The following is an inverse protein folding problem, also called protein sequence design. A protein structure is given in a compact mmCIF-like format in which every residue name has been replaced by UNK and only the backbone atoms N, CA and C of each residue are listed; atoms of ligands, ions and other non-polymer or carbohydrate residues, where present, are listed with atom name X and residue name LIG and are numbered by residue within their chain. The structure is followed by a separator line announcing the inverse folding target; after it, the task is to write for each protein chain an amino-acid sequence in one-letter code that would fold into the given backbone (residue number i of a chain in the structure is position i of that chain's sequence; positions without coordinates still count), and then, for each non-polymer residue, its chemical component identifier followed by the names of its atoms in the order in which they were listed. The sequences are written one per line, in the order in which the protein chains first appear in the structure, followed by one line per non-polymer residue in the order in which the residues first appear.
data_IF_243625522140
#
_entry.id   IF_243625522140
#
_cell.length_a   1.000
_cell.length_b   1.000
_cell.length_c   1.000
_cell.angle_alpha   90.00
_cell.angle_beta   90.00
_cell.angle_gamma   90.00
#
_symmetry.space_group_name_H-M   'P 1'
#
loop_
_entity.id
_entity.type
_entity.pdbx_description
1 polymer ?
#
# COMPACT_ATOMS: atom_id res chain seq x y z
N UNK A 1 -70.85 -13.35 11.08
CA UNK A 1 -71.12 -12.52 12.01
C UNK A 1 -70.59 -11.75 12.11
N UNK A 2 -70.69 -10.47 11.81
CA UNK A 2 -71.59 -9.31 12.92
C UNK A 2 -70.47 -8.64 14.23
N UNK A 3 -69.87 -7.67 13.81
CA UNK A 3 -70.51 -6.37 13.70
C UNK A 3 -69.53 -5.31 13.80
N UNK A 4 -70.15 -4.65 12.71
CA UNK A 4 -69.32 -2.90 13.10
C UNK A 4 -69.53 -2.67 14.28
N UNK A 5 -68.85 -1.41 14.36
CA UNK A 5 -69.50 -0.21 15.12
C UNK A 5 -68.45 0.96 14.98
N UNK A 6 -69.10 1.69 14.39
CA UNK A 6 -68.77 3.79 13.73
C UNK A 6 -68.90 4.30 15.25
N UNK A 7 -68.47 5.24 15.26
CA UNK A 7 -68.67 6.41 16.26
C UNK A 7 -67.96 7.91 15.47
N UNK A 8 -68.61 8.44 15.48
CA UNK A 8 -68.27 9.76 14.68
C UNK A 8 -68.09 11.33 15.31
N UNK A 9 -67.72 11.97 14.96
CA UNK A 9 -67.20 13.26 14.38
C UNK A 9 -67.57 14.46 15.54
N UNK A 10 -66.70 15.20 16.08
CA UNK A 10 -67.55 16.70 15.89
C UNK A 10 -66.47 17.57 15.85
N UNK A 11 -66.39 18.52 14.21
CA UNK A 11 -65.74 19.96 14.18
C UNK A 11 -66.06 20.92 15.20
N UNK A 12 -65.33 21.70 15.38
CA UNK A 12 -65.02 23.10 16.05
C UNK A 12 -64.08 24.08 15.21
N UNK A 13 -65.21 24.94 14.72
CA UNK A 13 -65.07 25.90 13.82
C UNK A 13 -64.44 27.07 14.93
N UNK A 14 -63.10 27.47 14.30
CA UNK A 14 -62.85 29.14 15.39
C UNK A 14 -62.26 29.72 14.20
N UNK A 15 -62.98 30.86 13.90
CA UNK A 15 -62.97 32.01 13.48
C UNK A 15 -61.39 33.15 14.00
N UNK A 16 -60.18 32.91 13.72
CA UNK A 16 -59.68 34.44 13.75
C UNK A 16 -59.11 35.50 12.88
N UNK A 17 -59.27 36.58 13.30
CA UNK A 17 -59.61 37.69 12.66
C UNK A 17 -57.44 38.23 11.79
N UNK A 18 -57.57 38.33 10.70
CA UNK A 18 -56.64 38.95 9.84
C UNK A 18 -56.01 40.07 10.32
N UNK A 19 -54.80 40.42 11.38
CA UNK A 19 -54.26 41.88 11.08
C UNK A 19 -52.91 41.74 10.10
N UNK A 20 -53.30 42.91 9.41
CA UNK A 20 -51.74 43.36 8.75
C UNK A 20 -51.33 44.29 9.38
N UNK A 21 -49.94 43.92 9.08
CA UNK A 21 -49.05 44.67 9.73
C UNK A 21 -47.99 44.51 8.63
N UNK A 22 -47.91 45.82 7.81
CA UNK A 22 -46.64 45.72 6.68
C UNK A 22 -45.71 46.22 7.68
N UNK A 23 -44.06 45.11 7.64
CA UNK A 23 -43.30 45.23 7.98
C UNK A 23 -42.33 45.17 6.66
N UNK A 24 -41.16 45.67 5.98
CA UNK A 24 -40.38 46.15 5.60
C UNK A 24 -39.56 45.13 5.37
N UNK A 25 -38.75 44.64 4.44
CA UNK A 25 -38.06 42.98 4.20
C UNK A 25 -36.12 44.01 4.45
N UNK A 26 -36.22 43.38 5.95
CA UNK A 26 -34.68 44.05 5.92
C UNK A 26 -34.08 42.89 5.68
N UNK A 27 -32.79 43.28 5.22
CA UNK A 27 -32.04 42.20 4.09
C UNK A 27 -31.65 41.47 5.16
N UNK A 28 -31.99 40.05 5.53
CA UNK A 28 -31.13 39.28 6.00
C UNK A 28 -29.45 39.32 5.91
N UNK A 29 -28.50 39.12 7.18
CA UNK A 29 -27.22 39.38 6.61
C UNK A 29 -26.91 37.82 6.31
N UNK A 30 -25.69 37.91 5.54
CA UNK A 30 -25.91 36.21 4.72
C UNK A 30 -24.78 35.68 6.08
N UNK A 31 -24.47 34.80 5.96
CA UNK A 31 -24.18 33.85 6.81
C UNK A 31 -22.91 33.86 6.45
N UNK A 32 -22.28 34.43 7.34
CA UNK A 32 -20.37 34.64 7.94
C UNK A 32 -19.89 33.45 7.47
N UNK A 33 -18.60 33.10 6.73
CA UNK A 33 -18.37 31.91 6.40
C UNK A 33 -18.14 31.34 7.87
N UNK A 34 -18.34 30.11 8.59
CA UNK A 34 -18.09 29.63 9.34
C UNK A 34 -16.52 29.70 9.41
N UNK A 35 -15.95 30.05 10.10
CA UNK A 35 -14.04 30.01 10.12
C UNK A 35 -14.28 29.01 11.20
N UNK A 36 -14.05 27.73 11.30
CA UNK A 36 -14.20 26.48 12.06
C UNK A 36 -12.47 27.10 12.10
N UNK A 37 -12.24 27.97 13.40
CA UNK A 37 -11.09 27.58 14.24
C UNK A 37 -11.14 26.30 14.97
N UNK A 38 -10.04 25.21 14.13
CA UNK A 38 -10.27 23.96 14.73
C UNK A 38 -9.58 24.21 16.19
N UNK A 39 -9.98 23.31 16.93
CA UNK A 39 -9.79 23.23 18.36
C UNK A 39 -8.22 22.84 18.61
N UNK A 40 -7.31 22.46 17.44
CA UNK A 40 -6.01 22.33 17.12
C UNK A 40 -6.01 20.82 16.83
N UNK A 41 -6.87 20.19 17.01
CA UNK A 41 -6.82 18.87 16.74
C UNK A 41 -6.79 18.56 15.48
N UNK A 42 -6.02 17.84 14.93
CA UNK A 42 -6.15 17.26 13.39
C UNK A 42 -5.07 18.59 12.47
N UNK A 43 -4.74 19.47 13.55
CA UNK A 43 -4.03 20.58 12.38
C UNK A 43 -2.43 20.19 11.94
N UNK A 44 -2.33 20.39 10.68
CA UNK A 44 -1.04 20.18 10.42
C UNK A 44 -0.34 21.27 9.14
N UNK A 45 0.75 21.76 9.90
CA UNK A 45 1.48 23.36 8.97
C UNK A 45 1.31 22.37 7.90
N UNK A 46 0.65 23.03 6.94
CA UNK A 46 1.35 23.14 5.09
C UNK A 46 0.60 22.40 4.59
N UNK A 47 -0.80 21.13 5.72
CA UNK A 47 -1.50 20.60 4.76
C UNK A 47 -3.12 21.13 4.99
N UNK A 48 -4.18 20.95 4.20
CA UNK A 48 -5.49 21.07 4.12
C UNK A 48 -5.76 19.78 4.67
N UNK A 49 -7.21 19.81 5.45
CA UNK A 49 -7.79 18.56 6.26
C UNK A 49 -8.85 18.49 5.50
N UNK A 50 -8.64 17.50 4.76
CA UNK A 50 -9.79 17.01 3.42
C UNK A 50 -11.11 15.94 4.09
N UNK A 51 -12.15 15.81 3.58
CA UNK A 51 -13.71 14.73 4.19
C UNK A 51 -13.14 13.66 4.16
N UNK A 52 -12.53 12.94 2.71
CA UNK A 52 -12.30 11.76 1.84
C UNK A 52 -10.84 11.64 2.21
N UNK A 53 -9.99 10.09 2.05
CA UNK A 53 -9.00 10.01 1.59
C UNK A 53 -8.77 10.81 0.50
N UNK A 54 -7.64 11.35 0.02
CA UNK A 54 -7.31 12.06 -1.25
C UNK A 54 -6.11 11.01 -2.09
N UNK A 55 -7.16 10.24 -2.33
CA UNK A 55 -6.43 8.96 -3.20
C UNK A 55 -5.59 9.50 -4.57
N UNK A 56 -4.74 8.96 -4.58
CA UNK A 56 -3.88 9.56 -6.42
C UNK A 56 -2.96 8.39 -6.36
N UNK A 57 -2.46 8.10 -7.77
CA UNK A 57 -1.95 7.33 -8.37
C UNK A 57 -0.58 7.90 -8.66
N UNK A 58 0.45 7.43 -8.55
CA UNK A 58 2.01 8.56 -8.68
C UNK A 58 2.52 7.37 -9.79
N UNK A 59 2.77 7.56 -11.24
CA UNK A 59 3.82 7.44 -11.59
C UNK A 59 5.16 7.61 -12.50
N UNK A 60 5.52 6.93 -12.92
CA UNK A 60 7.19 7.17 -13.21
C UNK A 60 7.54 6.42 -14.27
N UNK A 61 7.50 7.11 -15.61
CA UNK A 61 7.21 6.89 -17.04
C UNK A 61 9.15 6.09 -17.41
N UNK A 62 9.19 5.90 -18.45
CA UNK A 62 10.31 5.23 -18.65
C UNK A 62 11.84 6.34 -19.49
N UNK A 63 10.86 7.20 -19.02
CA UNK A 63 11.81 8.77 -20.10
C UNK A 63 12.22 9.31 -18.25
N UNK A 64 11.44 8.94 -16.93
CA UNK A 64 11.80 9.35 -15.95
C UNK A 64 10.95 10.37 -15.61
N UNK A 65 9.77 11.05 -16.16
CA UNK A 65 8.97 12.22 -15.90
C UNK A 65 8.32 10.81 -14.59
N UNK A 66 7.91 12.20 -13.86
CA UNK A 66 7.33 11.96 -12.69
C UNK A 66 5.85 12.56 -12.22
N UNK A 67 5.02 11.87 -12.32
CA UNK A 67 3.68 12.61 -12.79
C UNK A 67 2.70 11.95 -11.83
N UNK A 68 1.84 12.67 -11.42
CA UNK A 68 0.44 12.08 -9.83
C UNK A 68 -0.96 12.56 -10.69
N UNK A 69 -1.56 11.92 -10.48
CA UNK A 69 -2.96 11.81 -10.72
C UNK A 69 -4.43 12.07 -9.85
N UNK A 70 -5.04 13.07 -9.08
CA UNK A 70 -6.41 12.83 -8.39
C UNK A 70 -6.88 11.80 -8.54
N UNK A 71 -7.41 10.65 -8.29
CA UNK A 71 -8.34 9.60 -8.38
C UNK A 71 -9.79 10.40 -8.62
N UNK A 72 -9.92 11.32 -7.78
CA UNK A 72 -11.51 11.99 -8.05
C UNK A 72 -11.93 12.79 -8.67
N UNK A 73 -10.69 13.28 -9.14
CA UNK A 73 -11.20 14.51 -10.69
C UNK A 73 -10.66 14.62 -11.65
N UNK A 74 -9.50 13.34 -11.31
CA UNK A 74 -8.62 13.08 -13.27
C UNK A 74 -7.58 13.54 -13.26
N UNK A 75 -7.65 14.55 -12.55
CA UNK A 75 -6.35 15.90 -13.04
C UNK A 75 -4.50 15.26 -12.72
N UNK A 76 -4.17 15.67 -13.64
CA UNK A 76 -2.55 14.94 -13.60
C UNK A 76 -1.86 16.48 -13.72
N UNK A 77 -0.50 16.44 -12.36
CA UNK A 77 0.24 16.64 -12.11
C UNK A 77 1.62 16.23 -12.38
N UNK A 78 2.79 17.26 -13.05
CA UNK A 78 3.73 17.48 -13.01
C UNK A 78 4.99 17.36 -11.94
N UNK A 79 5.73 16.16 -10.97
CA UNK A 79 6.24 16.55 -10.28
C UNK A 79 7.59 16.75 -10.51
N UNK A 80 8.39 16.31 -11.26
CA UNK A 80 9.86 16.55 -12.00
C UNK A 80 10.09 15.01 -12.89
N UNK A 81 11.62 15.03 -12.87
CA UNK A 81 12.19 14.16 -13.63
C UNK A 81 13.30 13.38 -12.80
N UNK A 82 12.90 11.95 -12.97
CA UNK A 82 14.09 11.02 -12.29
C UNK A 82 15.10 10.26 -13.09
N UNK A 83 15.96 10.02 -13.33
CA UNK A 83 16.98 9.55 -14.29
C UNK A 83 17.30 7.99 -13.80
N UNK A 84 16.84 7.13 -14.40
CA UNK A 84 17.41 5.27 -14.30
C UNK A 84 16.55 4.68 -12.92
N UNK A 85 15.28 4.82 -12.63
CA UNK A 85 14.69 4.41 -11.94
C UNK A 85 14.75 2.97 -12.04
N UNK A 86 14.98 1.85 -11.44
CA UNK A 86 14.87 0.87 -11.19
C UNK A 86 14.35 -0.43 -10.46
N UNK A 87 12.74 0.84 -9.29
CA UNK A 87 12.82 -0.42 -8.58
C UNK A 87 11.69 1.43 -8.08
N UNK A 88 10.74 0.61 -7.21
CA UNK A 88 9.86 2.11 -6.64
C UNK A 88 9.22 1.30 -5.32
N UNK A 89 9.16 1.59 -3.90
CA UNK A 89 8.05 1.26 -2.90
C UNK A 89 7.42 2.31 -2.58
N UNK A 90 6.37 2.35 -1.98
CA UNK A 90 5.37 3.46 -1.10
C UNK A 90 5.23 3.11 0.23
N UNK A 91 5.01 4.24 1.21
CA UNK A 91 4.22 3.44 2.22
C UNK A 91 2.89 4.36 2.82
N UNK A 92 2.56 4.83 1.18
CA UNK A 92 1.03 5.21 0.75
C UNK A 92 1.23 6.90 0.91
N UNK A 93 2.09 7.73 1.33
CA UNK A 93 2.45 9.11 1.28
C UNK A 93 3.65 9.12 0.12
N UNK A 94 4.87 8.77 1.16
CA UNK A 94 6.28 8.50 0.63
C UNK A 94 6.13 7.99 -0.88
N UNK A 95 7.09 7.90 -1.84
CA UNK A 95 7.62 7.03 -2.22
C UNK A 95 8.65 7.11 -3.13
N UNK A 96 9.53 5.83 -2.54
CA UNK A 96 11.34 5.89 -2.56
C UNK A 96 10.93 4.87 -4.01
N UNK A 97 11.89 6.27 -5.08
CA UNK A 97 12.42 5.47 -6.07
C UNK A 97 13.81 5.17 -6.01
N UNK A 98 14.51 4.26 -6.28
CA UNK A 98 15.62 3.30 -6.17
C UNK A 98 16.31 3.50 -8.24
N UNK A 99 17.35 3.76 -8.19
CA UNK A 99 18.58 3.55 -9.09
C UNK A 99 19.50 2.60 -8.99
N UNK A 100 19.29 1.44 -9.23
CA UNK A 100 20.63 0.53 -9.00
C UNK A 100 21.98 0.84 -9.42
N UNK A 101 21.82 1.41 -10.62
CA UNK A 101 23.34 1.99 -11.27
C UNK A 101 23.97 2.86 -10.53
N UNK A 102 23.47 3.68 -10.35
CA UNK A 102 23.82 4.84 -9.57
C UNK A 102 23.86 4.76 -7.81
N UNK A 103 23.35 3.66 -7.89
CA UNK A 103 23.27 3.03 -6.35
C UNK A 103 22.51 4.62 -5.23
N UNK A 104 21.63 5.26 -5.59
CA UNK A 104 20.82 5.72 -5.03
C UNK A 104 19.50 5.65 -5.02
N UNK A 105 19.26 5.93 -4.06
CA UNK A 105 17.40 6.37 -2.93
C UNK A 105 16.78 7.28 -3.50
N UNK A 106 15.92 8.30 -4.00
CA UNK A 106 15.26 9.51 -4.29
C UNK A 106 13.44 9.38 -3.63
N UNK A 107 13.78 9.90 -2.40
CA UNK A 107 12.21 10.20 -2.07
C UNK A 107 11.14 11.12 -2.46
N UNK A 108 9.99 11.04 -3.02
CA UNK A 108 9.03 11.53 -3.45
C UNK A 108 7.95 11.66 -2.34
N UNK A 109 7.57 13.24 -1.30
CA UNK A 109 6.44 13.17 -0.80
C UNK A 109 5.54 13.37 -1.64
N UNK A 110 4.63 12.75 -1.70
CA UNK A 110 2.81 12.70 -2.68
C UNK A 110 1.91 14.02 -2.44
N UNK A 111 2.56 14.61 -1.22
CA UNK A 111 1.63 15.50 -0.42
C UNK A 111 -0.13 15.05 0.06
N UNK A 112 0.17 13.45 -0.08
CA UNK A 112 -1.63 12.62 0.33
C UNK A 112 -0.77 11.63 1.65
N UNK A 113 -1.76 12.00 2.38
CA UNK A 113 -1.70 10.92 3.71
C UNK A 113 -2.95 10.82 4.20
N UNK A 114 -3.14 9.80 4.80
CA UNK A 114 -4.27 9.03 6.29
C UNK A 114 -3.37 9.14 7.34
N UNK A 115 -4.03 9.82 8.46
CA UNK A 115 -3.23 9.57 10.13
C UNK A 115 -4.84 8.62 10.73
N UNK A 116 -4.27 7.65 11.22
CA UNK A 116 -5.16 7.05 12.20
C UNK A 116 -5.43 7.05 13.63
N UNK A 117 -6.38 8.06 13.91
CA UNK A 117 -6.36 8.39 15.63
C UNK A 117 -7.59 7.66 16.36
N UNK A 118 -7.06 5.80 16.41
CA UNK A 118 -7.76 5.19 17.14
C UNK A 118 -9.52 4.78 16.72
N UNK A 119 -10.14 5.86 16.89
CA UNK A 119 -11.23 5.84 16.64
C UNK A 119 -12.09 6.38 15.34
N UNK A 120 -10.88 7.31 14.75
CA UNK A 120 -11.81 8.17 13.44
C UNK A 120 -10.38 8.18 12.59
N UNK A 121 -10.25 8.53 11.20
CA UNK A 121 -9.05 8.76 10.12
C UNK A 121 -9.38 9.98 10.30
N UNK A 122 -7.85 10.98 10.44
CA UNK A 122 -7.85 12.57 9.31
C UNK A 122 -6.94 12.52 8.41
N UNK A 123 -7.72 13.21 6.83
CA UNK A 123 -7.20 13.47 5.74
C UNK A 123 -6.48 14.37 5.65
N UNK A 124 -5.33 14.34 5.17
CA UNK A 124 -4.79 15.55 4.17
C UNK A 124 -4.09 15.56 2.84
N UNK A 125 -4.01 16.79 2.82
CA UNK A 125 -3.24 17.16 1.30
C UNK A 125 -2.70 18.14 1.81
N UNK A 126 -1.39 18.18 1.03
CA UNK A 126 -0.43 19.31 1.27
C UNK A 126 -0.07 19.37 -0.56
N UNK A 127 1.15 19.88 -0.33
CA UNK A 127 1.98 20.09 -1.64
C UNK A 127 3.30 18.96 -2.13
N UNK A 128 2.55 18.11 -3.12
CA UNK A 128 3.54 17.06 -3.85
C UNK A 128 5.36 18.04 -4.07
N UNK A 129 6.23 16.90 -4.00
CA UNK A 129 7.68 17.56 -4.13
C UNK A 129 8.48 16.06 -4.26
N UNK A 130 9.12 16.14 -4.91
CA UNK A 130 11.12 15.77 -4.65
C UNK A 130 11.69 16.12 -3.28
N UNK A 131 11.88 15.61 -2.43
CA UNK A 131 12.73 15.99 -1.43
C UNK A 131 14.16 15.42 -1.25
N UNK A 132 14.58 14.87 -2.31
CA UNK A 132 15.69 14.53 -2.27
C UNK A 132 16.44 13.20 -2.39
N UNK A 133 17.37 13.01 -2.60
CA UNK A 133 18.52 11.61 -2.72
C UNK A 133 19.41 11.13 -1.78
N UNK A 134 19.37 9.40 -1.40
CA UNK A 134 20.29 9.12 -0.68
C UNK A 134 20.85 8.44 -1.35
N UNK A 135 22.38 8.20 -0.97
CA UNK A 135 23.68 7.98 -1.71
C UNK A 135 23.49 6.73 -0.95
N UNK A 136 23.96 5.44 -1.98
CA UNK A 136 24.69 4.38 -1.72
C UNK A 136 25.38 3.56 -2.50
N UNK A 137 25.68 2.21 -2.63
CA UNK A 137 26.40 1.39 -3.84
C UNK A 137 24.99 0.40 -4.25
N UNK A 138 24.70 0.36 -5.21
CA UNK A 138 23.83 -1.05 -5.95
C UNK A 138 22.84 -0.97 -6.07
N UNK A 139 21.77 -2.29 -5.83
CA UNK A 139 20.44 -2.39 -5.53
C UNK A 139 19.54 -2.04 -3.95
N UNK A 140 19.00 -1.51 -4.09
CA UNK A 140 18.89 -0.91 -2.76
C UNK A 140 17.14 -1.80 -2.41
N UNK A 141 17.50 -2.43 -0.70
CA UNK A 141 16.20 -2.90 -0.47
C UNK A 141 15.37 -1.89 0.58
N UNK A 142 14.72 -1.43 0.08
CA UNK A 142 13.50 -0.57 0.84
C UNK A 142 12.46 -0.80 1.85
N UNK A 143 12.21 -0.81 3.23
CA UNK A 143 11.67 -0.92 4.29
C UNK A 143 10.56 0.31 4.82
N UNK A 144 9.60 0.28 4.45
CA UNK A 144 8.85 1.36 5.19
C UNK A 144 8.22 0.29 6.28
N UNK A 145 8.42 1.11 7.42
CA UNK A 145 7.82 1.20 8.73
C UNK A 145 6.99 2.33 9.38
N UNK A 146 6.22 2.38 10.83
CA UNK A 146 5.12 3.35 10.99
C UNK A 146 5.94 4.44 11.47
N UNK A 147 7.12 4.62 11.82
CA UNK A 147 7.79 6.05 11.87
C UNK A 147 8.92 6.21 11.29
N UNK A 148 9.56 5.06 10.62
CA UNK A 148 11.23 5.32 9.85
C UNK A 148 11.16 3.90 8.88
N UNK A 149 11.61 4.22 7.72
CA UNK A 149 11.68 3.86 6.62
C UNK A 149 13.27 3.22 6.72
N UNK A 150 14.09 1.67 6.61
CA UNK A 150 14.69 1.70 6.34
C UNK A 150 15.12 1.08 4.95
N UNK A 151 16.78 1.37 4.60
CA UNK A 151 17.00 1.39 3.23
C UNK A 151 18.42 0.47 3.38
N UNK A 152 18.72 -0.46 2.29
CA UNK A 152 19.89 -1.69 2.25
C UNK A 152 20.35 -1.46 1.13
N UNK A 153 21.51 -1.21 1.05
CA UNK A 153 22.28 -1.33 -0.12
C UNK A 153 23.20 -2.56 0.08
N UNK A 154 22.82 -3.09 -1.28
CA UNK A 154 23.32 -4.77 -1.58
C UNK A 154 24.91 -4.62 -1.93
N UNK A 155 25.81 -3.77 -3.09
CA UNK A 155 27.14 -3.67 -2.89
C UNK A 155 28.11 -2.85 -2.16
N UNK A 156 27.60 -1.98 -1.05
CA UNK A 156 27.73 -1.45 -0.26
C UNK A 156 28.09 -2.52 1.50
N UNK A 157 26.65 -2.85 1.27
CA UNK A 157 26.42 -3.81 2.66
C UNK A 157 25.95 -2.51 3.58
N UNK A 158 25.89 -1.29 3.77
CA UNK A 158 24.98 0.07 4.30
C UNK A 158 23.92 -0.52 4.43
N UNK A 159 23.05 -0.16 5.73
CA UNK A 159 21.91 0.32 6.27
C UNK A 159 21.64 1.27 7.08
N UNK A 160 20.42 2.07 6.42
CA UNK A 160 20.26 3.86 6.84
C UNK A 160 18.79 3.30 7.71
N UNK A 161 18.46 3.78 8.49
CA UNK A 161 16.94 4.21 8.82
C UNK A 161 16.72 5.80 9.10
N UNK A 162 16.03 5.84 8.47
CA UNK A 162 15.25 7.34 7.57
C UNK A 162 13.76 7.72 9.03
N UNK A 163 14.35 9.05 9.49
CA UNK A 163 13.00 9.34 9.93
C UNK A 163 11.54 10.17 9.17
N UNK A 164 10.99 9.30 9.37
CA UNK A 164 9.34 9.68 8.72
C UNK A 164 8.66 10.93 8.76
N UNK A 165 9.14 11.42 10.40
CA UNK A 165 8.63 12.68 10.51
C UNK A 165 9.30 13.81 9.84
N UNK A 166 10.83 13.61 9.81
CA UNK A 166 11.50 14.87 9.23
C UNK A 166 11.11 15.00 7.61
N UNK A 167 11.28 13.50 6.80
CA UNK A 167 10.26 13.05 5.84
C UNK A 167 9.38 14.17 5.44
N UNK A 168 8.61 14.28 6.60
CA UNK A 168 7.08 14.88 6.29
C UNK A 168 7.48 16.44 6.25
N UNK A 169 8.32 16.74 6.86
CA UNK A 169 8.69 18.20 7.09
C UNK A 169 9.59 18.75 5.79
N UNK A 170 9.68 17.81 4.76
CA UNK A 170 10.72 17.67 3.46
C UNK A 170 12.17 17.48 3.99
N UNK A 171 12.88 16.95 5.09
CA UNK A 171 14.44 16.36 5.55
C UNK A 171 14.43 15.41 4.83
N UNK A 172 15.56 15.06 4.75
CA UNK A 172 16.27 13.35 4.61
C UNK A 172 17.42 13.44 5.80
N UNK A 173 16.40 13.01 7.15
CA UNK A 173 17.43 12.93 8.38
C UNK A 173 17.46 11.22 9.00
N UNK A 174 18.75 11.08 8.77
CA UNK A 174 19.04 9.64 9.10
C UNK A 174 18.75 9.56 10.68
N UNK A 175 18.26 8.45 11.44
CA UNK A 175 18.12 8.37 12.27
C UNK A 175 19.44 7.47 12.90
N UNK A 176 20.18 6.54 12.31
CA UNK A 176 21.58 5.82 11.97
C UNK A 176 21.72 5.70 10.63
N UNK A 177 23.43 5.32 10.34
CA UNK A 177 23.51 4.70 9.44
C UNK A 177 24.96 3.63 10.15
N UNK A 178 24.44 2.51 9.32
CA UNK A 178 25.42 1.28 9.56
C UNK A 178 26.32 0.74 7.96
N UNK A 179 27.28 0.67 8.44
CA UNK A 179 28.18 0.07 8.05
C UNK A 179 28.00 -1.43 7.68
N UNK A 180 28.57 -2.21 6.98
CA UNK A 180 28.59 -3.67 6.49
C UNK A 180 29.34 -4.40 5.34
N UNK A 181 29.17 -5.29 5.21
CA UNK A 181 29.95 -6.05 4.12
C UNK A 181 29.19 -6.46 2.96
N UNK A 182 29.51 -6.22 1.35
CA UNK A 182 28.47 -6.21 0.73
C UNK A 182 27.77 -7.61 0.65
N UNK A 183 26.47 -7.93 0.52
CA UNK A 183 25.36 -8.53 0.91
C UNK A 183 24.13 -8.08 0.55
N UNK A 184 22.95 -9.31 0.61
CA UNK A 184 21.56 -9.11 -0.41
C UNK A 184 21.32 -8.91 1.20
N UNK A 185 20.26 -8.11 2.02
CA UNK A 185 19.55 -7.55 2.89
C UNK A 185 18.69 -6.58 3.44
N UNK A 186 18.08 -6.56 4.23
CA UNK A 186 17.48 -5.33 4.63
C UNK A 186 17.63 -4.71 6.18
N UNK A 187 16.85 -3.53 6.18
CA UNK A 187 16.88 -3.05 7.22
C UNK A 187 15.20 -2.73 7.61
N UNK A 188 14.62 -2.57 8.70
CA UNK A 188 13.03 -1.97 8.80
C UNK A 188 12.79 -1.93 10.25
N UNK A 189 11.82 -1.05 10.19
CA UNK A 189 11.40 -0.44 11.71
C UNK A 189 10.18 -1.50 12.14
N UNK A 190 10.66 -1.61 13.76
CA UNK A 190 9.39 -2.70 14.49
C UNK A 190 9.57 -2.16 15.64
N UNK A 191 8.36 -1.19 15.87
CA UNK A 191 8.16 -0.41 17.57
C UNK A 191 8.86 0.42 17.81
N UNK A 192 9.70 0.28 18.67
CA UNK A 192 10.60 0.91 19.13
C UNK A 192 12.10 0.59 18.60
N UNK A 193 12.17 -0.56 17.75
CA UNK A 193 13.92 -0.86 17.45
C UNK A 193 13.67 -0.96 16.10
N UNK A 194 14.62 -1.42 14.75
CA UNK A 194 15.15 -1.82 13.81
C UNK A 194 15.35 -3.36 13.48
N UNK A 195 14.94 -3.98 12.95
CA UNK A 195 15.49 -5.23 12.43
C UNK A 195 16.19 -5.40 11.32
N UNK A 196 17.71 -5.79 11.52
CA UNK A 196 18.47 -5.98 10.19
C UNK A 196 18.39 -7.62 9.48
N UNK A 197 17.97 -7.57 8.50
CA UNK A 197 18.34 -8.99 7.87
C UNK A 197 19.68 -8.96 6.88
N UNK A 198 20.27 -10.05 6.52
CA UNK A 198 21.16 -10.66 5.83
C UNK A 198 22.05 -12.45 6.21
N UNK A 199 22.59 -12.58 5.65
CA UNK A 199 23.45 -13.72 5.18
C UNK A 199 23.44 -14.86 7.02
N UNK A 200 23.48 -14.19 7.80
CA UNK A 200 23.24 -14.71 8.98
C UNK A 200 21.74 -15.29 9.72
N UNK A 201 20.97 -14.34 9.31
CA UNK A 201 19.26 -14.54 9.30
C UNK A 201 18.91 -12.91 9.92
N UNK A 202 18.29 -12.80 11.22
CA UNK A 202 17.36 -11.55 11.47
C UNK A 202 17.86 -11.01 12.37
N UNK A 203 18.58 -9.87 12.81
CA UNK A 203 19.10 -9.35 13.47
C UNK A 203 18.22 -7.75 14.59
N UNK A 204 17.87 -8.04 15.34
CA UNK A 204 17.24 -6.98 16.58
C UNK A 204 18.49 -5.56 16.72
N UNK A 205 18.18 -5.01 16.01
CA UNK A 205 18.43 -3.17 16.97
C UNK A 205 18.09 -2.39 17.61
N UNK A 206 18.84 -1.73 18.49
CA UNK A 206 18.40 -0.68 19.21
C UNK A 206 17.45 0.22 17.83
N UNK A 207 16.96 1.60 18.85
CA UNK A 207 15.86 3.14 18.54
C UNK A 207 18.02 3.33 17.54
N UNK A 208 19.05 3.48 18.13
CA UNK A 208 20.60 4.10 17.97
C UNK A 208 21.29 3.01 17.20
N UNK A 209 21.00 2.14 16.44
CA UNK A 209 21.39 0.80 15.94
C UNK A 209 22.47 0.01 16.28
N UNK A 210 22.23 -0.20 17.68
CA UNK A 210 22.96 -1.12 18.46
C UNK A 210 22.53 -2.26 18.30
N UNK A 211 22.94 -3.32 17.86
CA UNK A 211 22.87 -5.16 18.26
C UNK A 211 22.54 -5.17 19.43
N UNK A 212 21.31 -5.72 19.08
CA UNK A 212 20.76 -6.57 20.64
C UNK A 212 21.23 -8.12 20.37
N UNK A 213 22.26 -8.37 21.23
CA UNK A 213 23.20 -9.83 21.32
C UNK A 213 22.24 -11.32 21.30
N UNK A 214 21.00 -10.80 22.43
CA UNK A 214 19.86 -11.76 22.32
C UNK A 214 18.59 -11.90 21.50
N UNK A 215 18.69 -11.10 20.26
CA UNK A 215 17.68 -11.05 19.56
C UNK A 215 17.86 -10.81 18.37
N UNK A 216 18.34 -12.25 18.33
CA UNK A 216 18.43 -12.59 16.60
C UNK A 216 18.03 -13.89 16.67
N UNK A 217 17.32 -14.12 15.08
CA UNK A 217 16.73 -15.17 14.41
C UNK A 217 17.09 -15.85 13.12
N UNK A 218 17.26 -17.15 13.00
CA UNK A 218 18.03 -17.33 11.87
C UNK A 218 17.01 -17.41 10.54
N UNK A 219 17.26 -16.85 9.40
CA UNK A 219 16.18 -16.80 8.10
C UNK A 219 17.16 -16.82 7.09
N UNK A 220 17.22 -18.50 6.49
CA UNK A 220 18.26 -18.27 5.58
C UNK A 220 17.73 -18.00 4.13
N UNK A 221 18.37 -17.18 3.35
CA UNK A 221 17.97 -16.55 2.41
C UNK A 221 16.61 -15.41 2.57
N UNK A 222 16.47 -14.62 3.35
CA UNK A 222 16.08 -13.53 3.94
C UNK A 222 15.54 -12.89 2.45
N UNK A 223 14.13 -12.93 2.57
CA UNK A 223 13.54 -12.47 1.49
C UNK A 223 13.38 -10.22 1.96
N UNK A 224 13.02 -9.76 0.74
CA UNK A 224 12.21 -8.46 1.32
C UNK A 224 11.34 -8.66 2.42
N UNK A 225 11.49 -8.05 3.32
CA UNK A 225 10.37 -8.03 4.58
C UNK A 225 9.27 -7.38 4.28
N UNK A 226 8.15 -7.64 5.08
CA UNK A 226 6.48 -6.59 4.72
C UNK A 226 6.19 -6.31 6.14
N UNK A 227 6.13 -5.04 6.73
CA UNK A 227 5.21 -4.40 7.73
C UNK A 227 4.11 -4.74 7.51
N UNK A 228 3.24 -5.22 8.57
CA UNK A 228 1.77 -5.41 8.90
C UNK A 228 1.50 -4.97 10.68
N UNK A 229 0.33 -4.80 10.46
CA UNK A 229 -0.03 -4.58 12.01
C UNK A 229 0.20 -5.19 13.08
N UNK A 230 0.58 -6.53 12.61
CA UNK A 230 0.98 -7.91 13.71
C UNK A 230 2.40 -7.50 14.10
N UNK A 231 3.20 -7.16 12.82
CA UNK A 231 4.64 -7.16 13.07
C UNK A 231 5.36 -7.19 11.63
N UNK A 232 6.52 -7.72 11.33
CA UNK A 232 7.41 -7.81 10.16
C UNK A 232 7.46 -9.07 9.78
N UNK A 233 7.07 -9.73 8.65
CA UNK A 233 7.28 -11.22 8.37
C UNK A 233 8.20 -10.95 7.42
N UNK A 234 9.27 -11.98 7.57
CA UNK A 234 10.07 -12.25 6.59
C UNK A 234 10.35 -13.53 5.23
N UNK A 235 10.00 -13.71 4.40
CA UNK A 235 10.02 -14.83 3.83
C UNK A 235 11.15 -15.73 3.70
N UNK A 236 11.99 -16.72 4.29
CA UNK A 236 12.71 -17.32 4.32
C UNK A 236 13.01 -18.85 3.60
N UNK A 237 14.23 -19.31 3.48
CA UNK A 237 13.91 -20.43 2.60
C UNK A 237 12.96 -21.87 3.29
N UNK A 238 12.62 -22.23 3.96
CA UNK A 238 12.13 -23.01 4.81
C UNK A 238 11.04 -22.65 5.52
N UNK A 239 10.78 -21.32 5.88
CA UNK A 239 9.52 -21.00 6.56
C UNK A 239 9.42 -19.73 6.77
N UNK A 240 8.20 -19.07 7.40
CA UNK A 240 8.19 -17.56 7.65
C UNK A 240 8.51 -17.01 8.68
N UNK A 241 9.62 -15.81 8.83
CA UNK A 241 10.02 -15.53 10.14
C UNK A 241 9.29 -14.21 10.73
N UNK A 242 8.10 -14.73 11.42
CA UNK A 242 7.44 -13.07 11.94
C UNK A 242 7.96 -12.42 13.26
N UNK A 243 8.62 -11.63 13.15
CA UNK A 243 8.76 -10.47 14.57
C UNK A 243 7.79 -9.86 14.77
N UNK A 244 7.54 -9.65 16.10
CA UNK A 244 6.93 -9.17 16.56
C UNK A 244 7.35 -8.45 18.36
N UNK A 245 6.77 -6.86 18.26
CA UNK A 245 7.48 -6.07 20.01
C UNK A 245 6.07 -6.03 20.92
N UNK A 246 5.52 -7.30 21.21
CA UNK A 246 4.56 -6.65 22.00
C UNK A 246 4.88 -6.40 23.51
N UNK A 247 5.80 -7.53 24.10
CA UNK A 247 6.48 -7.71 25.33
C UNK A 247 8.11 -7.54 25.09
N UNK A 248 8.36 -6.91 23.81
CA UNK A 248 9.67 -6.71 23.23
C UNK A 248 9.94 -7.98 22.45
N UNK A 249 11.00 -7.74 21.46
CA UNK A 249 11.29 -8.51 20.42
C UNK A 249 10.92 -9.97 20.23
N UNK A 250 10.46 -10.74 19.67
CA UNK A 250 10.18 -12.39 19.76
C UNK A 250 9.76 -12.40 18.23
N UNK A 251 10.46 -13.48 18.06
CA UNK A 251 10.82 -14.39 16.94
C UNK A 251 9.79 -15.43 16.64
N UNK A 252 8.95 -15.39 15.70
CA UNK A 252 7.97 -16.64 15.42
C UNK A 252 8.12 -17.68 14.50
N UNK A 253 8.49 -18.81 14.21
CA UNK A 253 8.46 -19.39 12.57
C UNK A 253 6.85 -19.88 12.16
N UNK A 254 6.56 -19.29 11.14
CA UNK A 254 5.30 -20.21 10.59
C UNK A 254 6.08 -20.85 9.56
N UNK A 255 5.94 -22.42 9.53
CA UNK A 255 6.44 -23.30 8.69
C UNK A 255 5.41 -23.36 7.43
N UNK A 256 6.25 -23.38 6.23
CA UNK A 256 5.34 -23.75 4.99
C UNK A 256 4.79 -25.02 5.36
N UNK A 257 3.23 -25.37 4.77
CA UNK A 257 2.91 -26.79 4.64
C UNK A 257 3.65 -27.04 3.75
N UNK A 258 3.42 -28.80 4.12
CA UNK A 258 4.09 -30.27 3.44
C UNK A 258 3.98 -29.67 1.87
N UNK A 259 4.40 -29.42 0.78
CA UNK A 259 3.77 -29.88 -0.50
C UNK A 259 2.88 -31.07 -0.89
N UNK A 260 3.60 -32.07 0.08
CA UNK A 260 2.67 -33.49 -0.17
C UNK A 260 1.12 -33.35 -0.04
N UNK A 261 0.86 -32.27 0.93
CA UNK A 261 -0.60 -32.24 1.79
C UNK A 261 -0.91 -31.07 0.76
N UNK A 262 -0.14 -30.11 0.26
CA UNK A 262 -0.89 -29.40 -0.73
C UNK A 262 -0.81 -29.89 -2.05
N UNK A 263 -1.75 -30.11 -2.75
CA UNK A 263 -2.00 -30.55 -4.21
C UNK A 263 -1.77 -29.62 -5.45
N UNK A 264 -0.70 -28.80 -6.15
CA UNK A 264 -0.62 -27.76 -6.76
C UNK A 264 -1.51 -28.23 -8.16
N UNK A 265 -2.57 -27.33 -8.24
CA UNK A 265 -3.33 -27.61 -9.72
C UNK A 265 -2.50 -27.95 -11.24
N UNK A 266 -1.59 -27.19 -11.26
CA UNK A 266 -0.13 -26.65 -11.96
C UNK A 266 1.47 -26.49 -11.31
N UNK A 267 2.28 -26.89 -11.86
CA UNK A 267 3.67 -26.74 -11.66
C UNK A 267 4.44 -26.94 -10.16
N UNK A 268 5.00 -26.48 -9.89
CA UNK A 268 6.17 -26.58 -8.78
C UNK A 268 5.82 -25.72 -7.63
N UNK A 269 5.27 -26.06 -6.67
CA UNK A 269 5.82 -24.92 -5.19
C UNK A 269 7.06 -24.92 -4.74
N UNK A 270 7.44 -23.50 -4.50
CA UNK A 270 8.57 -22.84 -3.95
C UNK A 270 8.21 -21.99 -2.83
N UNK A 271 9.10 -21.76 -1.59
CA UNK A 271 9.05 -20.71 -0.69
C UNK A 271 8.80 -19.51 -1.53
N UNK A 272 7.70 -18.72 -0.81
CA UNK A 272 8.18 -17.20 -1.23
C UNK A 272 8.85 -16.51 -1.43
N UNK A 273 9.30 -15.38 -2.22
CA UNK A 273 10.74 -14.61 -2.39
C UNK A 273 10.53 -12.92 -1.80
N UNK A 274 8.75 -12.86 -1.42
CA UNK A 274 8.05 -11.78 -1.12
C UNK A 274 6.86 -11.75 -0.86
N UNK A 275 6.71 -10.67 -0.11
CA UNK A 275 4.92 -10.63 -0.08
C UNK A 275 4.14 -9.17 -0.38
N UNK A 276 3.11 -9.94 -0.46
CA UNK A 276 2.47 -7.76 -0.90
C UNK A 276 0.96 -8.30 -0.25
N UNK A 277 0.51 -6.90 0.12
CA UNK A 277 -0.96 -6.33 0.76
C UNK A 277 -1.01 -5.20 0.14
N UNK A 278 -2.66 -4.78 0.84
CA UNK A 278 -3.26 -3.47 0.83
C UNK A 278 -2.35 -3.38 1.90
N UNK A 279 -2.04 -2.15 1.84
CA UNK A 279 -1.65 -1.02 3.36
C UNK A 279 -2.14 -1.26 4.28
N UNK A 280 -1.39 -1.45 5.81
CA UNK A 280 -1.64 -1.73 6.87
C UNK A 280 -2.62 -2.90 7.02
N UNK A 281 -2.39 -4.04 6.37
CA UNK A 281 -3.45 -4.97 6.31
C UNK A 281 -2.70 -6.46 6.94
N UNK A 282 -3.21 -6.95 7.78
CA UNK A 282 -2.13 -8.29 8.42
C UNK A 282 -2.18 -9.43 7.28
N UNK A 283 -2.83 -9.82 6.82
CA UNK A 283 -2.96 -11.10 5.51
C UNK A 283 -2.18 -10.32 4.32
N UNK A 284 -0.92 -10.99 4.14
CA UNK A 284 -0.60 -10.80 2.99
C UNK A 284 -0.19 -12.32 1.97
N UNK A 285 0.26 -11.90 0.36
CA UNK A 285 0.14 -12.53 -0.67
C UNK A 285 1.46 -12.66 -0.95
N UNK A 286 1.71 -13.72 -1.00
CA UNK A 286 3.08 -14.36 -1.89
C UNK A 286 3.35 -15.03 -2.83
N UNK A 287 3.71 -15.20 -3.81
CA UNK A 287 4.18 -16.50 -5.44
C UNK A 287 4.78 -17.42 -4.24
N UNK A 288 3.43 -18.64 -4.78
CA UNK A 288 4.39 -19.94 -4.19
C UNK A 288 4.70 -20.56 -5.78
N UNK A 289 5.63 -19.84 -6.48
CA UNK A 289 6.35 -20.56 -8.07
C UNK A 289 5.55 -20.32 -8.64
N UNK A 290 5.53 -21.69 -9.81
CA UNK A 290 3.99 -21.73 -10.66
C UNK A 290 3.08 -22.31 -10.14
N UNK A 291 3.27 -22.88 -8.77
CA UNK A 291 2.05 -23.74 -8.01
C UNK A 291 1.17 -22.91 -7.73
N UNK A 292 1.21 -21.51 -7.63
CA UNK A 292 -0.21 -20.70 -6.70
C UNK A 292 0.32 -19.57 -6.10
N UNK A 293 -0.47 -19.36 -5.05
CA UNK A 293 -0.15 -18.49 -4.06
C UNK A 293 0.39 -18.58 -2.43
N UNK A 294 1.10 -18.23 -1.80
CA UNK A 294 0.82 -18.46 -0.23
C UNK A 294 0.43 -17.41 0.36
N UNK A 295 -0.85 -17.63 0.99
CA UNK A 295 -1.51 -16.77 1.99
C UNK A 295 -1.07 -16.89 2.95
N UNK A 296 -0.57 -15.19 4.04
CA UNK A 296 -0.06 -15.40 5.14
C UNK A 296 -1.10 -14.94 5.82
N UNK A 297 -1.93 -15.80 7.16
CA UNK A 297 -2.95 -13.95 8.01
C UNK A 297 -1.59 -14.03 9.46
N UNK A 298 -1.38 -13.00 9.19
CA UNK A 298 0.21 -12.80 10.20
C UNK A 298 -0.63 -12.71 11.82
N UNK A 299 -2.28 -12.26 12.14
CA UNK A 299 -2.94 -12.43 13.05
C UNK A 299 -3.32 -13.69 13.44
N UNK A 300 -3.40 -15.35 12.58
CA UNK A 300 -4.02 -16.03 13.28
C UNK A 300 -2.41 -17.37 13.03
N UNK A 301 -1.71 -16.87 12.32
CA UNK A 301 -0.11 -17.79 11.91
C UNK A 301 0.20 -18.71 11.22
N UNK A 302 -1.10 -18.26 10.39
CA UNK A 302 -1.54 -20.08 9.21
C UNK A 302 -1.00 -18.92 7.92
N UNK A 303 -0.56 -20.16 7.24
CA UNK A 303 0.20 -20.12 5.86
C UNK A 303 -0.69 -21.16 5.27
N UNK A 304 -0.88 -21.07 4.24
CA UNK A 304 -2.17 -21.37 3.55
C UNK A 304 -1.47 -21.22 1.80
N UNK A 305 -1.23 -22.69 1.06
CA UNK A 305 -1.52 -22.62 -0.22
C UNK A 305 -2.65 -22.56 -1.12
N UNK A 306 -2.72 -21.74 -2.22
CA UNK A 306 -3.87 -21.37 -2.92
C UNK A 306 -3.46 -21.99 -4.17
N UNK A 307 -3.89 -23.18 -4.82
CA UNK A 307 -3.10 -23.54 -6.18
C UNK A 307 -3.65 -22.80 -7.10
N UNK A 308 -3.49 -22.54 -8.24
CA UNK A 308 -4.34 -21.32 -9.08
C UNK A 308 -3.72 -22.82 -10.72
N UNK A 309 -4.56 -22.49 -11.57
CA UNK A 309 -4.54 -23.34 -12.96
C UNK A 309 -3.72 -22.69 -13.63
N UNK A 310 -3.08 -21.53 -13.93
CA UNK A 310 -1.99 -20.87 -14.73
C UNK A 310 -1.23 -20.34 -13.38
N UNK A 311 0.46 -20.06 -13.73
CA UNK A 311 1.01 -19.21 -13.04
C UNK A 311 0.88 -17.75 -13.06
N UNK A 312 1.21 -17.25 -11.51
CA UNK A 312 0.97 -15.34 -11.75
C UNK A 312 2.26 -15.58 -12.42
N UNK A 313 2.49 -13.77 -12.29
CA UNK A 313 3.73 -12.62 -12.32
C UNK A 313 3.45 -11.75 -11.24
N UNK A 314 2.26 -11.70 -10.56
CA UNK A 314 2.56 -11.02 -9.46
C UNK A 314 1.20 -11.99 -8.93
N UNK A 315 1.00 -11.21 -7.42
CA UNK A 315 -0.27 -11.55 -6.03
C UNK A 315 -0.22 -10.32 -5.53
N UNK A 316 -0.97 -9.91 -4.91
CA UNK A 316 -1.43 -9.07 -3.59
C UNK A 316 -2.64 -9.37 -3.10
N UNK A 317 -2.80 -9.20 -1.57
CA UNK A 317 -3.77 -9.82 -1.07
C UNK A 317 -4.21 -8.12 -0.36
N UNK A 318 -5.96 -8.18 -1.00
CA UNK A 318 -6.65 -7.08 -0.94
C UNK A 318 -6.86 -7.05 1.03
N UNK A 319 -7.07 -8.48 1.31
CA UNK A 319 -7.51 -8.44 2.67
C UNK A 319 -8.86 -7.75 3.28
N UNK A 320 -9.73 -7.82 2.22
CA UNK A 320 -11.47 -7.33 2.71
C UNK A 320 -12.54 -8.08 3.15
N UNK A 321 -13.65 -8.19 3.48
CA UNK A 321 -14.38 -8.75 4.06
C UNK A 321 -14.86 -10.26 3.28
N UNK A 322 -14.12 -10.34 2.12
CA UNK A 322 -14.02 -11.32 1.14
C UNK A 322 -12.94 -12.12 1.39
N UNK A 323 -12.02 -11.65 2.09
CA UNK A 323 -10.45 -12.19 1.62
C UNK A 323 -9.86 -12.47 -0.05
N UNK A 324 -10.26 -11.38 -0.51
CA UNK A 324 -9.78 -11.31 -1.93
C UNK A 324 -8.49 -10.98 -2.07
N UNK A 325 -7.90 -11.82 -2.62
CA UNK A 325 -6.43 -11.69 -3.79
C UNK A 325 -6.56 -11.81 -5.17
N UNK A 326 -5.51 -10.62 -5.95
CA UNK A 326 -5.48 -10.38 -6.96
C UNK A 326 -4.47 -10.74 -7.40
N UNK A 327 -4.07 -11.83 -8.23
CA UNK A 327 -3.50 -12.66 -9.37
C UNK A 327 -2.81 -12.03 -10.71
N UNK A 328 -1.79 -11.17 -11.04
CA UNK A 328 -1.57 -10.90 -12.79
C UNK A 328 -1.31 -12.10 -13.57
N UNK A 329 -1.52 -12.18 -14.53
CA UNK A 329 -1.74 -13.97 -15.41
C UNK A 329 -0.84 -13.04 -16.43
N UNK A 330 0.06 -14.47 -16.81
CA UNK A 330 1.24 -14.04 -18.18
C UNK A 330 0.45 -13.67 -19.44
N UNK A 331 -0.78 -13.56 -19.45
CA UNK A 331 -1.54 -13.42 -20.76
C UNK A 331 -2.12 -12.18 -20.61
N UNK A 332 -1.80 -11.03 -19.64
CA UNK A 332 -2.37 -9.58 -18.92
C UNK A 332 -3.50 -9.66 -18.82
N UNK A 333 -3.96 -10.79 -17.93
CA UNK A 333 -5.46 -10.62 -17.07
C UNK A 333 -5.14 -10.36 -15.57
N UNK A 334 -5.79 -9.96 -15.11
CA UNK A 334 -6.05 -9.58 -13.50
C UNK A 334 -6.94 -10.69 -13.44
N UNK A 335 -6.90 -11.72 -11.72
CA UNK A 335 -8.24 -13.08 -11.87
C UNK A 335 -7.66 -12.50 -10.03
N UNK A 336 -9.42 -12.57 -9.67
CA UNK A 336 -9.58 -12.84 -8.23
C UNK A 336 -9.78 -13.75 -8.05
N UNK A 337 -9.12 -14.21 -6.71
CA UNK A 337 -9.47 -15.60 -5.99
C UNK A 337 -9.70 -15.54 -4.83
N UNK A 338 -10.52 -15.97 -3.97
CA UNK A 338 -11.00 -15.69 -2.18
C UNK A 338 -9.85 -15.73 -1.41
N UNK A 339 -9.86 -16.14 -0.61
CA UNK A 339 -8.84 -16.60 0.45
C UNK A 339 -9.12 -18.53 0.43
N UNK A 340 -9.99 -18.90 0.22
CA UNK A 340 -9.94 -19.99 -0.17
C UNK A 340 -9.67 -20.86 -1.75
N UNK A 341 -8.63 -19.52 -2.33
CA UNK A 341 -8.68 -20.51 -3.22
C UNK A 341 -9.33 -20.53 -4.78
N UNK A 342 -10.57 -20.05 -4.44
CA UNK A 342 -11.30 -19.96 -6.14
C UNK A 342 -11.01 -18.90 -6.41
N UNK A 343 -11.57 -18.99 -7.28
CA UNK A 343 -11.27 -17.55 -8.89
C UNK A 343 -12.79 -17.66 -8.70
N UNK A 344 -13.43 -16.55 -8.31
CA UNK A 344 -14.51 -16.01 -8.63
C UNK A 344 -14.86 -14.64 -9.55
N UNK A 345 -13.52 -14.05 -10.43
CA UNK A 345 -13.39 -13.28 -11.24
C UNK A 345 -12.30 -13.21 -12.59
N UNK A 346 -12.60 -12.83 -13.69
CA UNK A 346 -11.09 -12.41 -14.37
C UNK A 346 -11.30 -11.87 -15.63
N UNK A 347 -10.57 -10.60 -15.55
CA UNK A 347 -10.65 -9.40 -16.75
C UNK A 347 -10.15 -10.08 -17.58
N UNK A 348 -11.23 -9.12 -18.79
CA UNK A 348 -10.62 -9.37 -20.28
C UNK A 348 -8.58 -9.13 -20.54
N UNK A 349 -8.07 -9.15 -21.29
CA UNK A 349 -6.85 -8.97 -21.16
C UNK A 349 -6.57 -7.42 -21.26
N UNK A 350 -5.86 -7.05 -20.54
CA UNK A 350 -5.80 -6.03 -20.35
C UNK A 350 -4.34 -5.10 -20.88
N UNK A 351 -3.08 -5.94 -21.42
CA UNK A 351 -2.17 -6.05 -21.91
C UNK A 351 -1.88 -6.29 -22.54
N UNK A 352 -2.36 -6.41 -23.46
CA UNK A 352 -2.17 -6.87 -25.33
C UNK A 352 -1.21 -6.34 -25.83
N UNK A 353 -0.32 -5.58 -25.60
CA UNK A 353 0.75 -5.05 -26.16
C UNK A 353 2.03 -5.28 -25.05
N UNK A 354 1.83 -4.59 -23.81
CA UNK A 354 2.95 -4.69 -22.99
C UNK A 354 3.31 -6.00 -23.15
N UNK A 355 2.60 -6.78 -23.00
CA UNK A 355 3.26 -8.69 -22.50
C UNK A 355 4.08 -8.86 -24.01
N UNK A 356 3.96 -8.18 -24.93
CA UNK A 356 4.77 -8.61 -26.04
C UNK A 356 6.56 -8.26 -25.79
N UNK A 357 6.78 -7.47 -24.48
CA UNK A 357 7.60 -6.70 -24.08
C UNK A 357 8.44 -6.92 -22.54
N UNK A 358 8.94 -7.92 -22.63
CA UNK A 358 9.15 -8.54 -21.45
C UNK A 358 9.89 -7.77 -20.03
N UNK A 359 10.56 -6.77 -20.29
CA UNK A 359 10.61 -5.44 -19.40
C UNK A 359 9.84 -4.89 -19.23
N UNK A 360 8.83 -4.05 -20.40
CA UNK A 360 7.78 -3.67 -19.62
C UNK A 360 6.90 -4.65 -18.96
N UNK A 361 6.34 -5.87 -19.47
CA UNK A 361 5.74 -6.76 -18.53
C UNK A 361 6.27 -6.57 -17.46
N UNK A 362 7.92 -7.33 -16.73
CA UNK A 362 8.19 -6.91 -15.39
C UNK A 362 8.07 -5.73 -14.46
N UNK A 363 7.90 -4.96 -15.00
CA UNK A 363 7.53 -3.51 -15.06
C UNK A 363 5.99 -2.78 -14.09
N UNK A 364 5.13 -4.07 -14.53
CA UNK A 364 3.57 -4.10 -14.48
C UNK A 364 3.48 -4.57 -12.95
N UNK A 365 2.56 -3.03 -12.27
CA UNK A 365 1.85 -3.64 -10.81
C UNK A 365 0.84 -3.38 -10.50
N UNK A 366 0.23 -3.93 -9.85
CA UNK A 366 -0.95 -3.93 -9.36
C UNK A 366 -0.95 -3.26 -7.95
N UNK A 367 -1.90 -2.17 -7.44
CA UNK A 367 -1.74 -1.80 -6.48
C UNK A 367 -3.36 -1.61 -5.76
N UNK A 368 -3.82 -1.82 -4.83
CA UNK A 368 -5.08 -2.33 -4.34
C UNK A 368 -5.49 -1.28 -3.08
N UNK A 369 -6.95 -0.45 -3.10
CA UNK A 369 -6.78 0.01 -1.73
C UNK A 369 -8.18 -0.74 -1.46
N UNK A 370 -8.93 -0.61 -0.83
CA UNK A 370 -10.51 -1.54 0.22
C UNK A 370 -11.35 -1.81 -1.24
N UNK A 371 -11.35 -1.30 -2.46
CA UNK A 371 -12.65 -1.33 -3.27
C UNK A 371 -11.93 -1.48 -4.46
N UNK A 372 -10.87 -0.78 -4.81
CA UNK A 372 -10.37 -0.91 -6.85
C UNK A 372 -8.78 -1.63 -5.97
N UNK A 373 -9.03 -1.98 -7.51
CA UNK A 373 -7.08 -2.33 -7.60
C UNK A 373 -6.85 -1.42 -9.25
N UNK A 374 -5.21 -1.39 -9.24
CA UNK A 374 -5.31 -0.32 -10.31
C UNK A 374 -3.65 -1.03 -10.56
N UNK A 375 -3.80 -0.99 -11.64
CA UNK A 375 -2.90 -1.73 -12.88
C UNK A 375 -2.26 -0.54 -13.88
N UNK A 376 -0.74 -0.64 -14.02
CA UNK A 376 -0.09 0.14 -15.48
C UNK A 376 0.11 -0.46 -16.43
N UNK A 377 -0.66 0.18 -17.37
CA UNK A 377 -0.37 -0.79 -18.77
C UNK A 377 0.29 0.42 -19.80
N UNK A 378 2.03 -0.54 -19.55
CA UNK A 378 3.20 0.62 -20.17
C UNK A 378 3.00 0.44 -21.68
N UNK A 379 2.92 -0.34 -22.38
CA UNK A 379 2.77 -0.02 -23.82
C UNK A 379 1.77 0.19 -24.11
N UNK A 380 0.74 0.88 -23.37
CA UNK A 380 -0.90 0.28 -23.74
C UNK A 380 -0.98 1.81 -23.54
N UNK A 381 -0.20 2.68 -22.84
CA UNK A 381 -0.35 4.31 -22.22
C UNK A 381 -1.45 4.17 -21.37
N UNK A 382 -1.80 3.11 -20.44
CA UNK A 382 -2.98 3.44 -19.64
C UNK A 382 -2.96 3.12 -18.45
N UNK A 383 -3.52 3.92 -17.19
CA UNK A 383 -3.63 3.18 -16.09
C UNK A 383 -4.89 2.30 -15.80
N UNK A 384 -5.52 1.60 -15.55
CA UNK A 384 -6.78 0.89 -15.34
C UNK A 384 -6.99 0.69 -14.16
N UNK A 385 -8.18 1.08 -13.61
CA UNK A 385 -8.88 0.78 -12.31
C UNK A 385 -9.64 -0.37 -12.40
N UNK A 386 -9.88 -1.39 -11.82
CA UNK A 386 -10.54 -2.50 -12.03
C UNK A 386 -11.54 -2.55 -10.32
N UNK A 387 -12.72 -2.77 -10.09
CA UNK A 387 -13.48 -3.28 -9.39
C UNK A 387 -13.60 -4.94 -9.11
N UNK A 388 -12.45 -4.79 -8.55
CA UNK A 388 -12.46 -6.84 -8.12
C UNK A 388 -13.52 -7.60 -7.50
N UNK A 389 -14.32 -6.55 -6.63
CA UNK A 389 -15.76 -7.32 -5.96
C UNK A 389 -16.89 -7.12 -7.35
N UNK A 390 -16.86 -6.17 -8.40
CA UNK A 390 -17.88 -6.34 -9.27
C UNK A 390 -17.08 -6.97 -10.38
N UNK A 391 -17.02 -8.58 -10.32
CA UNK A 391 -16.56 -9.49 -11.26
C UNK A 391 -15.22 -9.22 -12.33
N UNK A 392 -14.65 -8.71 -11.71
CA UNK A 392 -13.07 -7.53 -11.76
C UNK A 392 -13.89 -7.06 -12.96
N UNK A 393 -14.76 -5.78 -13.29
CA UNK A 393 -15.18 -5.21 -13.80
C UNK A 393 -14.04 -3.88 -14.18
N UNK A 394 -13.69 -3.63 -14.98
CA UNK A 394 -12.71 -2.29 -15.84
C UNK A 394 -13.62 -1.12 -15.37
N UNK A 395 -13.93 -0.20 -14.32
CA UNK A 395 -14.17 0.90 -13.52
C UNK A 395 -13.68 2.10 -14.60
N UNK A 396 -13.03 2.53 -14.51
CA UNK A 396 -11.85 3.38 -15.36
C UNK A 396 -10.81 2.95 -16.20
N UNK A 397 -10.49 3.74 -17.09
CA UNK A 397 -9.04 3.85 -17.69
C UNK A 397 -8.26 5.21 -18.25
N UNK A 398 -7.57 5.42 -17.27
CA UNK A 398 -6.52 6.68 -17.68
C UNK A 398 -5.55 6.73 -18.12
N UNK A 399 -6.04 7.30 -19.76
CA UNK A 399 -4.64 7.53 -20.54
C UNK A 399 -2.94 8.59 -20.03
N UNK A 400 -1.96 7.96 -20.27
CA UNK A 400 -1.25 8.49 -19.55
C UNK A 400 -0.22 9.36 -20.58
N UNK A 401 0.26 10.02 -19.94
CA UNK A 401 1.29 11.23 -21.36
C UNK A 401 2.27 10.58 -21.68
N UNK A 402 2.62 9.57 -20.71
CA UNK A 402 3.91 8.93 -21.27
C UNK A 402 3.93 7.23 -21.00
N UNK A 403 4.70 6.61 -20.89
CA UNK A 403 4.88 5.17 -20.83
C UNK A 403 5.07 4.72 -19.39
N UNK A 404 4.40 4.53 -18.71
CA UNK A 404 3.91 4.58 -16.87
C UNK A 404 4.78 2.89 -16.37
N UNK A 405 6.45 3.45 -16.74
CA UNK A 405 6.59 1.93 -16.28
C UNK A 405 6.53 2.02 -14.24
N UNK A 406 6.33 2.79 -13.89
CA UNK A 406 5.92 2.41 -12.11
C UNK A 406 4.67 2.70 -11.86
N UNK A 407 4.10 2.20 -10.63
CA UNK A 407 2.85 2.98 -9.81
C UNK A 407 3.10 2.82 -8.95
N UNK A 408 2.80 3.53 -7.89
CA UNK A 408 2.65 3.50 -6.53
C UNK A 408 1.20 4.18 -6.41
N UNK A 409 0.27 3.68 -5.22
CA UNK A 409 -0.79 4.06 -4.68
C UNK A 409 -0.50 5.69 -3.43
N UNK A 410 -0.77 6.25 -3.59
CA UNK A 410 -0.73 7.26 -2.16
C UNK A 410 -1.92 7.72 -1.72
N UNK A 411 -2.05 8.45 -0.45
CA UNK A 411 -3.18 9.17 0.12
C UNK A 411 -4.37 7.91 0.84
N UNK A 412 -2.99 6.94 1.49
CA UNK A 412 -3.75 5.79 1.97
C UNK A 412 -3.97 6.04 3.73
#
# INVERSE_FOLDING_TARGET
MLRRNSLAIPVLLSSTLVLCACSTPGASPAPAPSSSIGDGHGFVAGAEEVAEPPLHLLTIDIDGSVDQMDLLDENWAELGTLDGTTDTVTDGRFVFASNADSGTVTVIDSGMWTRDHEDHFHYYRGSPRIIGSIDGSGPATISPGASATGIHFADSGESILLDSAALGEGELSERFRLEGAPQAGSLVQLGSVALRAGDSGVQALTADGVEMTDAVAPCAGAGPPITTPVGVAYPCADDVLLATDDDGIQFERIAYPDAAAATPLSGTVSPAVSFATREGRPTVAGLAGNGGVWLLDTRERTLTLLPTEAPLLQVIAVDDDNGHVLGLTRDGRVTVLTAAGSIVATTGPLLPQTIQDADLLASVEIVADQQRAYLNAPAEKLLVEIDFADSARIARSFPTIGVPRFLAGTGR
#
